data_IF_678916335115
#
_entry.id   IF_678916335115
#
_cell.length_a   1.000
_cell.length_b   1.000
_cell.length_c   1.000
_cell.angle_alpha   90.00
_cell.angle_beta   90.00
_cell.angle_gamma   90.00
#
_symmetry.space_group_name_H-M   'P 1'
#
loop_
_entity.id
_entity.type
_entity.pdbx_description
1 polymer ?
#
# COMPACT_ATOMS: atom_id res chain seq x y z
N UNK A 1 16.66 2.10 21.99
CA UNK A 1 15.33 2.21 20.91
C UNK A 1 16.04 0.96 20.50
N UNK A 2 14.60 -0.50 20.29
CA UNK A 2 14.68 -1.23 19.05
C UNK A 2 14.46 -0.88 18.01
N UNK A 3 15.34 -1.62 17.10
CA UNK A 3 15.22 -0.77 15.77
C UNK A 3 13.80 -1.53 14.92
N UNK A 4 13.05 -0.94 14.26
CA UNK A 4 11.65 -1.52 13.70
C UNK A 4 12.19 -2.34 12.85
N UNK A 5 11.47 -3.56 12.58
CA UNK A 5 11.95 -4.48 11.99
C UNK A 5 10.71 -4.32 10.58
N UNK A 6 11.38 -4.54 9.48
CA UNK A 6 11.30 -4.14 8.31
C UNK A 6 10.03 -5.69 8.25
N UNK A 7 9.18 -5.19 6.90
CA UNK A 7 7.90 -6.49 6.61
C UNK A 7 9.08 -7.29 6.65
N UNK A 8 9.94 -7.55 5.67
CA UNK A 8 10.23 -9.09 5.27
C UNK A 8 10.99 -9.81 6.51
N UNK A 9 11.47 -8.97 7.19
CA UNK A 9 12.53 -9.56 8.80
C UNK A 9 10.91 -9.99 9.51
N UNK A 10 9.23 -9.76 9.45
CA UNK A 10 8.34 -10.25 10.09
C UNK A 10 7.72 -11.31 9.33
N UNK A 11 7.61 -11.12 8.30
CA UNK A 11 7.46 -11.85 7.19
C UNK A 11 8.47 -13.51 7.23
N UNK A 12 9.86 -13.60 7.23
CA UNK A 12 10.54 -14.36 7.42
C UNK A 12 10.68 -15.16 8.66
N UNK A 13 10.22 -14.26 9.84
CA UNK A 13 10.04 -14.78 11.48
C UNK A 13 8.68 -15.73 11.28
N UNK A 14 8.08 -15.78 10.70
CA UNK A 14 6.75 -17.03 11.12
C UNK A 14 6.22 -17.49 9.73
N UNK A 15 5.99 -19.01 9.97
CA UNK A 15 5.22 -19.63 9.21
C UNK A 15 3.87 -19.71 8.97
N UNK A 16 3.13 -18.88 9.96
CA UNK A 16 1.95 -18.60 10.39
C UNK A 16 1.39 -17.38 9.32
N UNK A 17 -0.24 -17.47 9.14
CA UNK A 17 -0.62 -16.00 8.60
C UNK A 17 -0.78 -15.06 9.88
N UNK A 18 -0.78 -13.92 9.67
CA UNK A 18 -1.28 -12.92 10.88
C UNK A 18 -2.38 -12.32 10.21
N UNK A 19 -3.03 -11.19 10.86
CA UNK A 19 -4.11 -10.17 10.69
C UNK A 19 -3.39 -8.83 10.07
N UNK A 20 -3.85 -8.09 9.24
CA UNK A 20 -3.17 -6.73 9.01
C UNK A 20 -4.46 -6.01 8.71
N UNK A 21 -4.37 -5.01 10.13
CA UNK A 21 -5.66 -3.98 9.68
C UNK A 21 -5.40 -3.09 9.06
N UNK A 22 -6.59 -2.72 8.70
CA UNK A 22 -6.54 -1.36 7.54
C UNK A 22 -6.46 0.13 8.43
N UNK A 23 -6.01 0.73 8.29
CA UNK A 23 -5.62 2.46 8.56
C UNK A 23 -5.86 3.26 7.82
N UNK A 24 -6.36 4.73 8.43
CA UNK A 24 -6.44 5.88 7.18
C UNK A 24 -5.94 6.86 7.79
N UNK A 25 -5.12 7.17 8.96
CA UNK A 25 -4.69 8.03 9.92
C UNK A 25 -3.71 7.79 10.95
N UNK A 26 -2.87 8.66 11.35
CA UNK A 26 -2.00 8.07 12.47
C UNK A 26 -2.81 7.57 13.80
N UNK A 27 -3.80 8.15 13.90
CA UNK A 27 -4.59 7.47 15.17
C UNK A 27 -4.89 6.22 14.86
N UNK A 28 -5.63 5.81 13.95
CA UNK A 28 -5.49 4.39 13.89
C UNK A 28 -4.58 3.56 13.72
N UNK A 29 -3.80 3.93 13.39
CA UNK A 29 -2.34 2.99 12.89
C UNK A 29 -2.00 2.94 14.71
N UNK A 30 -2.02 3.89 15.38
CA UNK A 30 -1.41 4.07 17.01
C UNK A 30 -2.52 2.92 17.59
N UNK A 31 -3.77 3.19 17.07
CA UNK A 31 -4.76 1.95 18.10
C UNK A 31 -4.42 0.31 17.41
N UNK A 32 -3.78 0.33 15.85
CA UNK A 32 -3.17 -1.17 15.74
C UNK A 32 -2.18 -1.15 16.34
N UNK A 33 -1.11 -0.49 16.79
CA UNK A 33 0.30 -0.62 17.24
C UNK A 33 -0.50 -0.80 18.90
N UNK A 34 -0.93 -0.18 19.36
CA UNK A 34 -1.23 -0.67 20.59
C UNK A 34 -2.40 -1.99 20.86
N UNK A 35 -2.79 -2.45 20.16
CA UNK A 35 -3.62 -3.35 20.07
C UNK A 35 -2.50 -4.73 19.65
N UNK A 36 -1.32 -4.78 19.54
CA UNK A 36 -0.21 -5.67 19.44
C UNK A 36 -0.21 -6.23 17.79
N UNK A 37 -0.49 -5.89 16.83
CA UNK A 37 -0.87 -5.83 15.21
C UNK A 37 0.98 -5.86 14.59
N UNK A 38 1.38 -6.73 14.43
CA UNK A 38 2.84 -6.49 13.40
C UNK A 38 3.08 -5.56 12.22
N UNK A 39 1.88 -6.03 12.06
CA UNK A 39 1.65 -4.87 10.50
C UNK A 39 0.58 -3.63 10.08
N UNK A 40 0.35 -2.73 9.53
CA UNK A 40 -0.50 -2.54 9.25
C UNK A 40 -0.69 -2.12 7.79
N UNK A 41 -1.83 -1.40 7.64
CA UNK A 41 -2.35 -1.50 6.05
C UNK A 41 -2.95 -0.30 5.51
N UNK A 42 -2.67 0.72 5.44
CA UNK A 42 -2.99 2.15 4.67
C UNK A 42 -3.97 1.84 3.56
N UNK A 43 -5.31 1.75 3.55
CA UNK A 43 -6.34 1.48 2.35
C UNK A 43 -6.62 2.95 1.71
N UNK A 44 -6.81 2.81 0.66
CA UNK A 44 -7.21 4.07 -0.14
C UNK A 44 -8.49 4.36 0.01
N UNK A 45 -9.98 3.51 -0.17
CA UNK A 45 -11.27 3.71 0.12
C UNK A 45 -11.53 4.40 2.01
N UNK A 46 -10.47 4.34 2.42
CA UNK A 46 -10.44 4.23 3.97
C UNK A 46 -10.15 5.90 4.16
N UNK A 47 -9.27 6.62 3.36
CA UNK A 47 -8.40 7.68 3.59
C UNK A 47 -9.51 8.69 2.77
N UNK A 48 -9.85 8.15 1.61
CA UNK A 48 -11.08 8.69 0.98
C UNK A 48 -11.76 9.01 1.40
N UNK A 49 -12.86 8.20 2.35
CA UNK A 49 -13.50 8.48 3.41
C UNK A 49 -13.33 9.54 4.59
N UNK A 50 -11.87 9.18 5.35
CA UNK A 50 -11.68 10.34 6.24
C UNK A 50 -11.61 11.63 6.13
N UNK A 51 -10.85 11.26 4.21
CA UNK A 51 -9.93 12.59 4.29
C UNK A 51 -11.24 13.93 3.35
N UNK A 52 -11.94 13.42 2.33
CA UNK A 52 -12.52 13.51 1.30
C UNK A 52 -14.26 13.38 1.98
N UNK A 53 -14.65 12.62 2.54
CA UNK A 53 -16.30 12.78 3.23
C UNK A 53 -16.78 11.87 1.99
N UNK A 54 -15.99 11.40 0.70
CA UNK A 54 -16.31 10.36 0.04
C UNK A 54 -15.84 8.79 -0.47
N UNK A 55 -16.85 8.54 -1.10
CA UNK A 55 -16.80 6.73 -0.92
C UNK A 55 -15.51 6.61 -2.37
N UNK A 56 -15.05 5.56 -2.00
CA UNK A 56 -13.58 5.65 -3.30
C UNK A 56 -14.49 4.97 -4.44
N UNK A 57 -14.04 6.25 -4.94
CA UNK A 57 -14.55 6.23 -7.07
C UNK A 57 -12.96 7.03 -7.49
N UNK A 58 -11.86 6.93 -7.24
CA UNK A 58 -10.82 7.41 -7.27
C UNK A 58 -10.48 8.94 -6.99
N UNK A 59 -10.73 9.29 -5.91
CA UNK A 59 -10.75 10.90 -5.53
C UNK A 59 -10.09 10.65 -4.66
N UNK A 60 -9.25 9.63 -4.02
CA UNK A 60 -7.38 9.87 -3.60
C UNK A 60 -6.71 9.68 -4.42
N UNK A 61 -5.64 10.50 -4.49
CA UNK A 61 -4.67 11.00 -5.48
C UNK A 61 -3.48 10.36 -5.03
N UNK A 62 -2.33 10.02 -5.81
CA UNK A 62 -0.72 9.77 -5.31
C UNK A 62 -0.43 10.41 -4.35
N UNK A 63 -0.69 12.19 -4.37
CA UNK A 63 -0.01 12.94 -3.67
C UNK A 63 -1.18 13.03 -2.12
N UNK A 64 -2.56 12.67 -2.07
CA UNK A 64 -3.27 12.50 -0.78
C UNK A 64 -2.23 10.89 -0.40
N UNK A 65 -2.15 10.19 -1.01
CA UNK A 65 -1.44 9.14 -0.03
C UNK A 65 -0.51 8.85 0.30
N UNK A 66 0.64 9.75 -0.10
CA UNK A 66 2.59 9.65 0.01
C UNK A 66 2.00 11.17 1.13
N UNK A 67 1.27 11.90 1.47
CA UNK A 67 1.40 12.64 2.48
C UNK A 67 0.73 11.91 3.89
N UNK A 68 -0.37 10.87 3.85
CA UNK A 68 -1.19 10.16 4.81
C UNK A 68 0.29 9.25 5.07
N UNK A 69 0.44 8.69 4.21
CA UNK A 69 2.24 7.47 4.91
C UNK A 69 3.12 8.19 5.26
N UNK A 70 3.79 9.51 4.82
CA UNK A 70 4.61 9.96 5.26
C UNK A 70 4.42 10.32 6.82
N UNK A 71 3.48 10.80 7.32
CA UNK A 71 2.99 10.97 8.31
C UNK A 71 2.73 9.85 9.68
N UNK A 72 2.12 8.71 9.37
CA UNK A 72 2.05 7.55 9.98
C UNK A 72 2.94 6.77 9.95
N UNK A 73 4.45 6.95 8.43
CA UNK A 73 5.04 5.95 8.41
C UNK A 73 6.48 6.75 9.50
N UNK A 74 6.54 7.86 10.15
CA UNK A 74 7.61 8.84 10.77
C UNK A 74 7.09 8.52 12.16
N UNK A 75 5.92 8.13 12.57
CA UNK A 75 5.25 7.98 14.04
C UNK A 75 5.28 6.50 13.89
N UNK A 76 5.23 5.77 13.47
CA UNK A 76 4.80 4.13 13.63
C UNK A 76 5.77 3.54 14.06
N UNK A 77 5.93 2.81 14.96
CA UNK A 77 6.67 1.52 15.51
C UNK A 77 6.45 0.70 14.45
N UNK A 78 5.84 -0.22 13.57
CA UNK A 78 5.30 -1.10 12.96
C UNK A 78 5.37 -0.57 11.38
N UNK A 79 5.75 -1.46 10.29
CA UNK A 79 5.67 -1.19 9.24
C UNK A 79 3.98 -0.71 9.01
N UNK A 80 4.37 -0.26 7.76
CA UNK A 80 3.28 0.09 6.68
C UNK A 80 2.77 -0.33 5.30
N UNK A 81 2.50 -0.81 5.22
CA UNK A 81 1.68 -1.48 3.48
C UNK A 81 0.78 -0.22 3.11
N UNK A 82 0.81 0.19 1.43
CA UNK A 82 0.23 1.04 1.02
C UNK A 82 -0.56 0.11 0.16
N UNK A 83 -1.50 0.56 0.16
CA UNK A 83 -2.81 0.14 -0.70
C UNK A 83 -2.57 1.36 -2.29
N UNK A 84 -2.27 1.01 -3.09
CA UNK A 84 -1.88 1.76 -4.33
C UNK A 84 -2.91 1.82 -5.59
N UNK A 85 -3.90 0.24 -4.92
CA UNK A 85 -4.82 0.28 -6.24
C UNK A 85 -4.39 -0.25 -7.54
N UNK A 86 -5.05 0.53 -8.60
CA UNK A 86 -4.49 0.04 -9.87
C UNK A 86 -2.82 1.15 -10.16
N UNK A 87 -2.84 1.27 -9.19
CA UNK A 87 -1.08 2.54 -9.36
C UNK A 87 -1.05 3.66 -10.13
N UNK A 88 -2.27 4.57 -10.11
CA UNK A 88 -2.91 5.27 -10.69
C UNK A 88 -2.39 6.03 -12.36
N UNK A 89 -2.86 4.57 -12.75
CA UNK A 89 -2.55 4.12 -14.14
C UNK A 89 -1.88 3.36 -15.17
N UNK A 90 -0.89 3.68 -15.96
CA UNK A 90 -0.17 2.83 -17.01
C UNK A 90 1.13 2.70 -15.92
N UNK A 91 2.17 1.51 -16.63
CA UNK A 91 3.55 1.40 -15.88
C UNK A 91 4.32 2.36 -14.91
N UNK A 92 4.17 3.74 -16.38
CA UNK A 92 4.76 5.05 -16.18
C UNK A 92 4.53 5.36 -14.28
N UNK A 93 2.90 5.07 -14.29
CA UNK A 93 2.13 5.92 -13.33
C UNK A 93 2.73 4.96 -11.93
N UNK A 94 2.55 3.59 -11.97
CA UNK A 94 2.93 2.56 -11.19
C UNK A 94 4.61 3.27 -10.36
N UNK A 95 5.33 3.01 -11.48
CA UNK A 95 6.18 3.40 -11.36
C UNK A 95 7.15 4.36 -10.07
N UNK A 96 6.24 5.67 -10.95
CA UNK A 96 6.35 7.29 -9.91
C UNK A 96 5.70 6.77 -8.76
N UNK A 97 4.31 6.33 -8.71
CA UNK A 97 3.44 5.81 -7.51
C UNK A 97 4.47 4.86 -6.62
N UNK A 98 4.82 4.08 -6.69
CA UNK A 98 6.00 2.96 -5.73
C UNK A 98 6.79 3.50 -5.30
N UNK A 99 8.15 4.51 -6.17
CA UNK A 99 8.74 5.08 -5.82
C UNK A 99 8.84 6.01 -4.50
N UNK A 100 7.68 6.62 -5.03
CA UNK A 100 7.19 7.93 -4.33
C UNK A 100 7.17 7.48 -3.14
N UNK A 101 6.50 6.39 -2.84
CA UNK A 101 5.56 5.40 -1.30
C UNK A 101 6.87 5.03 -0.75
N UNK A 102 7.51 4.58 -1.26
CA UNK A 102 8.85 3.36 -0.65
C UNK A 102 9.16 4.78 -0.34
N UNK A 103 9.83 6.00 -0.90
CA UNK A 103 10.55 7.31 0.09
C UNK A 103 10.06 7.93 1.00
N UNK A 104 8.83 7.88 1.12
CA UNK A 104 7.86 8.39 1.82
C UNK A 104 7.29 7.47 3.24
N UNK A 105 7.81 6.01 3.13
CA UNK A 105 8.30 5.16 4.62
C UNK A 105 7.33 4.13 4.21
N UNK A 106 6.58 3.67 3.24
CA UNK A 106 5.77 2.60 3.04
C UNK A 106 6.83 1.20 2.85
N UNK A 107 6.50 0.37 3.85
CA UNK A 107 6.97 -0.83 4.28
C UNK A 107 7.24 -1.86 2.70
N UNK A 108 5.73 -1.72 2.29
CA UNK A 108 5.32 -2.34 1.04
C UNK A 108 4.22 -1.57 0.50
N UNK A 109 3.76 -1.66 -1.38
CA UNK A 109 3.21 -0.79 -1.86
C UNK A 109 2.36 -2.59 -2.12
N UNK A 110 0.56 -2.10 -2.43
CA UNK A 110 -0.31 -3.02 -3.03
C UNK A 110 -0.70 -2.96 -3.88
N UNK A 111 -0.34 -3.15 -5.62
CA UNK A 111 -0.78 -3.31 -6.59
C UNK A 111 -1.96 -4.08 -6.97
N UNK A 112 -3.13 -3.85 -7.44
CA UNK A 112 -4.24 -4.66 -8.19
C UNK A 112 -4.28 -4.50 -9.36
N UNK A 113 -4.62 -5.70 -10.14
CA UNK A 113 -5.23 -5.93 -11.46
C UNK A 113 -6.24 -5.37 -11.82
N UNK A 114 -7.04 -4.30 -11.40
CA UNK A 114 -8.24 -3.65 -11.32
C UNK A 114 -7.99 -2.98 -13.11
N UNK A 115 -8.99 -3.03 -13.54
CA UNK A 115 -8.81 -2.46 -15.04
C UNK A 115 -9.86 -0.95 -14.95
N UNK A 116 -10.60 -0.98 -14.13
CA UNK A 116 -11.15 0.30 -13.92
C UNK A 116 -11.96 0.37 -12.30
N UNK A 117 -11.57 1.67 -11.90
CA UNK A 117 -12.24 2.08 -10.63
C UNK A 117 -13.87 1.66 -10.60
N UNK A 118 -14.54 2.23 -11.46
CA UNK A 118 -15.41 2.37 -11.30
C UNK A 118 -16.49 0.88 -12.00
N UNK A 119 -15.62 -0.56 -12.26
CA UNK A 119 -16.15 -1.69 -12.65
C UNK A 119 -14.96 -2.59 -11.58
N UNK A 120 -15.09 -2.55 -10.53
CA UNK A 120 -14.17 -3.43 -9.72
C UNK A 120 -13.96 -4.83 -10.20
N UNK A 121 -15.02 -5.43 -10.89
CA UNK A 121 -15.19 -6.73 -11.41
C UNK A 121 -14.05 -6.70 -12.95
N UNK A 122 -13.91 -5.55 -13.39
CA UNK A 122 -12.83 -5.70 -14.48
C UNK A 122 -11.20 -6.14 -14.09
N UNK A 123 -10.92 -7.03 -14.23
CA UNK A 123 -9.58 -7.42 -14.45
C UNK A 123 -8.68 -6.92 -15.42
N UNK A 124 -7.85 -6.21 -15.32
CA UNK A 124 -6.62 -5.97 -16.66
C UNK A 124 -6.02 -7.59 -17.60
N UNK A 125 -5.80 -7.31 -19.06
CA UNK A 125 -5.06 -8.67 -19.33
C UNK A 125 -3.73 -8.81 -19.23
N UNK A 126 -3.81 -10.62 -18.52
CA UNK A 126 -2.26 -10.59 -17.66
C UNK A 126 -1.06 -9.75 -18.15
N UNK A 127 -0.49 -9.41 -19.70
CA UNK A 127 0.16 -8.74 -19.99
C UNK A 127 0.33 -7.38 -19.82
N UNK A 128 -0.59 -6.84 -19.26
CA UNK A 128 -0.85 -5.51 -18.79
C UNK A 128 -0.08 -5.25 -17.40
N UNK A 129 -1.23 -6.09 -16.84
CA UNK A 129 -0.86 -5.53 -15.20
C UNK A 129 0.49 -6.68 -15.12
N UNK A 130 1.20 -6.72 -15.66
CA UNK A 130 2.65 -8.05 -15.70
C UNK A 130 3.68 -6.66 -15.94
N UNK A 131 3.01 -6.03 -16.95
CA UNK A 131 3.75 -4.47 -17.44
C UNK A 131 3.81 -3.20 -16.10
N UNK A 132 2.84 -3.83 -15.13
CA UNK A 132 2.66 -2.59 -14.35
C UNK A 132 3.63 -2.98 -13.17
N UNK A 133 3.78 -4.30 -12.61
CA UNK A 133 4.21 -5.16 -11.70
C UNK A 133 5.74 -5.00 -11.93
N UNK A 134 6.42 -5.02 -13.27
CA UNK A 134 7.90 -5.23 -13.68
C UNK A 134 8.03 -3.20 -13.42
N UNK A 135 6.91 -2.48 -13.39
CA UNK A 135 7.52 -0.74 -13.55
C UNK A 135 7.50 -1.26 -11.85
N UNK A 136 6.53 -1.59 -11.37
CA UNK A 136 6.94 -1.43 -9.62
C UNK A 136 7.86 -1.94 -8.99
N UNK A 137 8.38 -3.13 -9.24
CA UNK A 137 10.08 -3.74 -9.21
C UNK A 137 11.22 -3.29 -9.52
N UNK A 138 10.69 -2.50 -10.77
CA UNK A 138 12.01 -1.46 -11.43
C UNK A 138 12.23 -0.36 -10.00
N UNK A 139 11.13 0.10 -10.03
CA UNK A 139 10.81 0.99 -9.04
C UNK A 139 11.50 1.25 -7.49
N UNK A 140 10.95 -0.52 -7.08
CA UNK A 140 11.29 -0.71 -5.47
C UNK A 140 12.88 -1.81 -5.54
N UNK A 141 13.48 -1.60 -6.36
CA UNK A 141 15.40 -1.98 -6.71
C UNK A 141 15.91 -1.52 -5.63
N UNK A 142 16.76 -2.15 -4.86
CA UNK A 142 17.69 -1.56 -3.99
C UNK A 142 17.28 -0.72 -2.55
N UNK A 143 15.58 -1.24 -2.37
CA UNK A 143 15.23 -0.51 -1.73
C UNK A 143 14.47 -1.60 -0.53
N UNK A 144 14.15 -0.86 0.89
CA UNK A 144 13.72 -2.52 1.63
C UNK A 144 11.78 -2.38 1.54
N UNK A 145 11.70 -2.07 0.62
CA UNK A 145 10.18 -1.42 0.47
C UNK A 145 9.12 -2.73 -0.55
N UNK A 146 8.66 -3.66 -0.31
CA UNK A 146 7.96 -4.86 -0.99
C UNK A 146 6.84 -4.39 -2.02
N UNK A 147 7.05 -5.25 -2.65
CA UNK A 147 5.85 -5.50 -3.70
C UNK A 147 4.68 -6.44 -3.14
N UNK A 148 3.41 -6.51 -3.25
CA UNK A 148 2.13 -7.36 -2.86
C UNK A 148 1.76 -7.15 -4.08
N UNK A 149 1.52 -8.07 -5.04
CA UNK A 149 0.21 -8.23 -6.00
C UNK A 149 -0.61 -8.79 -5.90
N UNK A 150 -1.80 -7.74 -5.71
CA UNK A 150 -3.11 -8.38 -5.31
C UNK A 150 -3.81 -8.79 -6.55
N UNK A 151 -5.10 -10.03 -6.92
CA UNK A 151 -6.03 -9.69 -7.56
C UNK A 151 -6.96 -10.04 -7.06
N UNK A 152 -8.22 -9.25 -7.98
CA UNK A 152 -9.65 -9.30 -8.17
C UNK A 152 -9.87 -10.45 -8.58
N UNK A 153 -9.53 -11.40 -9.50
CA UNK A 153 -10.34 -12.34 -9.69
C UNK A 153 -10.84 -13.40 -8.87
N UNK A 154 -12.00 -13.56 -9.08
CA UNK A 154 -13.21 -14.93 -8.77
C UNK A 154 -12.38 -16.17 -8.79
#
# INVERSE_FOLDING_TARGET
MSSKKTLRQILDASDKCFLVPCVYDCASNHAVEMCGFPVSLLSGGEVSISRNGVIDYGFTNLTDLEEVISRVASTSAIPLIADIEDGFGGPLAVYRAAKRLAAAGAAAVQLEDSADMEESTKILPRDKYMAKVRAALEALDGTDCLLIARSNAD
#
